data_IF_977170989038
#
_entry.id   IF_977170989038
#
_cell.length_a   1.000
_cell.length_b   1.000
_cell.length_c   1.000
_cell.angle_alpha   90.00
_cell.angle_beta   90.00
_cell.angle_gamma   90.00
#
_symmetry.space_group_name_H-M   'P 1'
#
loop_
_entity.id
_entity.type
_entity.pdbx_description
1 polymer ?
#
# COMPACT_ATOMS: atom_id res chain seq x y z
N UNK A 1 15.11 -14.65 -10.59
CA UNK A 1 14.11 -15.12 -9.21
C UNK A 1 13.62 -14.40 -8.64
N UNK A 2 11.98 -14.76 -9.44
CA UNK A 2 10.77 -14.48 -9.04
C UNK A 2 9.79 -14.74 -7.63
N UNK A 3 10.22 -13.74 -6.67
CA UNK A 3 9.75 -13.78 -5.43
C UNK A 3 8.74 -13.76 -5.22
N UNK A 4 7.67 -13.39 -6.01
CA UNK A 4 6.20 -13.38 -5.91
C UNK A 4 5.77 -15.38 -6.22
N UNK A 5 6.38 -15.52 -7.58
CA UNK A 5 6.31 -17.11 -7.92
C UNK A 5 6.56 -17.68 -6.41
N UNK A 6 7.94 -17.69 -6.30
CA UNK A 6 8.35 -19.27 -4.92
C UNK A 6 7.07 -18.46 -4.13
N UNK A 7 6.63 -17.63 -3.16
CA UNK A 7 5.96 -17.50 -2.31
C UNK A 7 4.12 -17.86 -2.31
N UNK A 8 4.06 -18.37 -3.76
CA UNK A 8 2.97 -19.18 -3.84
C UNK A 8 3.43 -20.60 -3.89
N UNK A 9 4.15 -21.52 -4.28
CA UNK A 9 4.90 -22.81 -4.89
C UNK A 9 4.51 -23.32 -2.89
N UNK A 10 4.36 -22.97 -1.67
CA UNK A 10 4.55 -23.34 -0.77
C UNK A 10 2.81 -23.81 -0.22
N UNK A 11 2.28 -23.34 -0.91
CA UNK A 11 0.60 -23.06 -0.19
C UNK A 11 0.74 -22.44 0.65
N UNK A 12 1.41 -21.55 1.17
CA UNK A 12 1.41 -20.43 2.04
C UNK A 12 1.22 -19.51 1.38
N UNK A 13 0.00 -18.10 2.21
CA UNK A 13 -0.44 -17.19 1.55
C UNK A 13 0.28 -16.35 2.54
N UNK A 14 1.42 -15.77 2.25
CA UNK A 14 2.58 -14.30 3.39
C UNK A 14 1.90 -13.01 3.26
N UNK A 15 1.82 -12.36 4.43
CA UNK A 15 1.32 -10.93 3.47
C UNK A 15 3.01 -10.20 3.43
N UNK A 16 2.73 -9.25 2.28
CA UNK A 16 3.48 -8.82 1.23
C UNK A 16 3.20 -7.52 1.76
N UNK A 17 4.41 -6.70 2.64
CA UNK A 17 4.50 -5.31 2.97
C UNK A 17 5.42 -4.58 1.60
N UNK A 18 5.17 -3.50 0.84
CA UNK A 18 5.65 -3.54 -0.24
C UNK A 18 5.57 -1.59 0.17
N UNK A 19 6.76 -1.13 0.55
CA UNK A 19 7.20 0.55 0.16
C UNK A 19 6.96 1.11 -0.91
N UNK A 20 6.31 2.13 -1.48
CA UNK A 20 6.27 2.72 -3.07
C UNK A 20 6.94 3.85 -2.87
N UNK A 21 7.61 4.19 -4.02
CA UNK A 21 8.52 4.98 -4.60
C UNK A 21 7.72 5.98 -5.07
N UNK A 22 6.35 5.12 -5.87
CA UNK A 22 5.24 6.04 -6.32
C UNK A 22 4.00 5.91 -5.51
N UNK A 23 3.52 6.93 -5.14
CA UNK A 23 1.92 6.91 -4.38
C UNK A 23 1.23 6.09 -5.02
N UNK A 24 1.14 6.42 -6.95
CA UNK A 24 0.01 6.49 -7.92
C UNK A 24 0.03 4.60 -7.63
N UNK A 25 0.98 3.36 -7.45
CA UNK A 25 1.03 1.87 -7.42
C UNK A 25 -0.10 1.74 -6.00
N UNK A 26 -0.17 2.73 -4.90
CA UNK A 26 -1.08 2.39 -4.06
C UNK A 26 -2.58 1.74 -4.46
N UNK A 27 -2.93 1.90 -5.70
CA UNK A 27 -4.18 1.53 -6.37
C UNK A 27 -4.27 -0.05 -6.76
N UNK A 28 -2.96 -0.84 -6.97
CA UNK A 28 -2.49 -2.16 -6.82
C UNK A 28 -2.54 -2.95 -5.27
N UNK A 29 -2.90 -2.21 -4.40
CA UNK A 29 -2.85 -2.94 -2.88
C UNK A 29 -4.24 -3.34 -2.25
N UNK A 30 -4.55 -3.44 -1.72
CA UNK A 30 -5.53 -4.50 -0.69
C UNK A 30 -5.74 -2.95 0.28
N UNK A 31 -4.77 -2.69 0.30
CA UNK A 31 -4.62 -1.87 1.98
C UNK A 31 -3.64 -1.20 1.97
N UNK A 32 -3.40 0.64 2.72
CA UNK A 32 -2.56 1.33 2.03
C UNK A 32 -2.27 2.02 3.48
N UNK A 33 -1.14 1.64 3.71
CA UNK A 33 -0.47 2.90 5.43
C UNK A 33 -0.03 4.06 5.07
N UNK A 34 -0.79 5.02 5.17
CA UNK A 34 0.17 6.66 5.51
C UNK A 34 1.18 6.79 6.62
N UNK A 35 2.73 6.80 6.20
CA UNK A 35 3.06 7.50 7.36
C UNK A 35 3.55 8.49 7.10
N UNK A 36 3.79 9.62 8.48
CA UNK A 36 4.25 11.09 8.60
C UNK A 36 5.46 10.97 9.46
N UNK A 37 6.41 11.27 9.40
CA UNK A 37 7.14 11.47 10.31
C UNK A 37 7.40 10.39 11.60
N UNK A 38 7.47 9.29 10.55
CA UNK A 38 7.12 8.19 11.70
C UNK A 38 5.86 7.35 12.77
N UNK A 39 4.49 8.45 12.33
CA UNK A 39 3.29 8.05 12.83
C UNK A 39 2.89 7.52 11.70
N UNK A 40 1.55 6.74 11.83
CA UNK A 40 0.66 6.00 10.99
C UNK A 40 -0.60 7.02 11.21
N UNK A 41 -0.92 8.04 10.03
CA UNK A 41 -1.90 8.70 9.93
C UNK A 41 -3.02 8.77 9.11
N UNK A 42 -3.08 7.69 8.07
CA UNK A 42 -3.65 6.79 7.76
C UNK A 42 -3.68 5.65 7.17
N UNK A 43 -5.11 5.09 6.80
CA UNK A 43 -5.30 3.59 6.76
C UNK A 43 -6.45 3.60 5.86
N UNK A 44 -6.43 2.77 4.90
CA UNK A 44 -7.68 2.56 4.28
C UNK A 44 -7.16 1.43 2.83
N UNK A 45 -7.87 1.27 2.20
CA UNK A 45 -8.34 1.05 0.79
C UNK A 45 -7.88 2.61 -0.54
N UNK A 46 -7.36 2.53 -1.55
CA UNK A 46 -6.87 3.49 -2.35
C UNK A 46 -8.21 4.24 -2.29
N UNK A 47 -9.54 3.87 -2.96
CA UNK A 47 -10.73 4.70 -2.81
C UNK A 47 -10.79 5.47 -2.21
N UNK A 48 -11.26 4.79 -0.58
CA UNK A 48 -11.41 5.41 0.38
C UNK A 48 -10.44 6.40 1.31
N UNK A 49 -9.10 6.39 0.88
CA UNK A 49 -8.37 7.77 1.12
C UNK A 49 -8.17 8.49 -0.32
N UNK A 50 -8.55 8.62 -1.07
CA UNK A 50 -8.91 9.30 -2.03
C UNK A 50 -9.98 10.47 -1.41
N UNK A 51 -11.05 9.31 -0.89
CA UNK A 51 -12.57 10.54 -0.32
C UNK A 51 -11.85 11.20 0.62
N UNK A 52 -11.16 10.69 1.58
CA UNK A 52 -10.60 11.47 2.80
C UNK A 52 -9.56 12.79 1.78
N UNK A 53 -9.83 13.78 2.49
CA UNK A 53 -9.20 14.84 2.20
C UNK A 53 -7.68 15.01 3.25
N UNK A 54 -7.11 13.77 2.87
CA UNK A 54 -5.78 13.98 3.75
C UNK A 54 -4.40 13.93 2.89
N UNK A 55 -3.45 13.75 3.38
CA UNK A 55 -1.99 13.77 3.18
C UNK A 55 -2.32 12.50 1.96
N UNK A 56 -2.72 11.51 2.14
CA UNK A 56 -2.60 10.48 1.08
C UNK A 56 -3.21 11.17 -0.50
N UNK A 57 -4.09 12.16 -0.22
CA UNK A 57 -4.67 12.64 -1.62
C UNK A 57 -3.64 13.45 -2.18
N UNK A 58 -2.98 14.36 -1.39
CA UNK A 58 -1.68 15.12 -1.58
C UNK A 58 -0.54 14.92 -2.24
N UNK A 59 -0.18 13.45 -1.36
CA UNK A 59 0.61 12.20 -2.66
C UNK A 59 0.50 12.09 -4.11
N UNK A 60 -0.93 11.56 -4.12
CA UNK A 60 -1.47 11.19 -5.45
C UNK A 60 -1.69 12.35 -6.76
N UNK A 61 -2.28 13.72 -6.34
CA UNK A 61 -2.11 14.94 -7.39
C UNK A 61 -1.16 15.22 -7.92
#
# INVERSE_FOLDING_TARGET
>A
RNIMQDLHEEGHAPAIIWVLANSSLANLFDRVLVFDRGALVEDGTHATLLEKNGIFKELVS
#
